data_IF_608430488952
#
_entry.id   IF_608430488952
#
_cell.length_a   1.000
_cell.length_b   1.000
_cell.length_c   1.000
_cell.angle_alpha   90.00
_cell.angle_beta   90.00
_cell.angle_gamma   90.00
#
_symmetry.space_group_name_H-M   'P 1'
#
loop_
_entity.id
_entity.type
_entity.pdbx_description
1 polymer ?
#
# COMPACT_ATOMS: atom_id res chain seq x y z
N UNK A 1 10.44 45.65 59.25
CA UNK A 1 9.81 44.04 59.41
C UNK A 1 9.09 43.99 57.46
N UNK A 2 9.75 43.29 57.16
CA UNK A 2 9.44 42.79 55.72
C UNK A 2 8.62 41.99 55.24
N UNK A 3 7.61 42.63 54.95
CA UNK A 3 6.27 41.59 54.28
C UNK A 3 5.33 42.33 53.04
N UNK A 4 6.00 42.31 51.72
CA UNK A 4 5.64 42.45 50.29
C UNK A 4 6.52 41.98 49.38
N UNK A 5 6.44 40.45 49.14
CA UNK A 5 6.79 39.85 48.39
C UNK A 5 6.68 38.52 48.21
N UNK A 6 5.00 38.20 48.40
CA UNK A 6 4.79 36.77 48.51
C UNK A 6 3.90 36.65 47.32
N UNK A 7 2.68 37.63 47.23
CA UNK A 7 1.98 37.33 46.64
C UNK A 7 2.41 37.51 44.73
N UNK A 8 3.01 38.08 44.60
CA UNK A 8 3.67 38.74 42.97
C UNK A 8 3.99 37.58 42.15
N UNK A 9 4.78 36.05 43.02
CA UNK A 9 5.01 34.81 42.65
C UNK A 9 4.38 33.99 42.46
N UNK A 10 2.94 34.29 42.87
CA UNK A 10 2.14 32.98 41.88
C UNK A 10 1.56 33.36 40.87
N UNK A 11 1.42 34.66 40.53
CA UNK A 11 0.80 35.03 39.34
C UNK A 11 1.59 35.00 37.91
N UNK A 12 2.84 34.63 37.71
CA UNK A 12 3.93 34.59 37.14
C UNK A 12 3.76 32.62 36.62
N UNK A 13 3.27 32.30 37.76
CA UNK A 13 3.71 30.26 37.48
C UNK A 13 2.20 30.14 36.57
N UNK A 14 1.25 30.81 36.36
CA UNK A 14 0.25 30.28 35.84
C UNK A 14 0.16 30.97 34.04
N UNK A 15 0.84 31.07 33.50
CA UNK A 15 0.96 31.19 32.49
C UNK A 15 2.04 30.38 31.51
N UNK A 16 1.94 29.51 31.78
CA UNK A 16 2.72 27.83 31.43
C UNK A 16 1.35 27.11 30.86
N UNK A 17 0.99 28.02 29.61
CA UNK A 17 -0.08 27.67 28.32
C UNK A 17 0.35 26.39 28.32
N UNK A 18 -0.67 25.54 28.27
CA UNK A 18 -1.00 24.12 27.70
C UNK A 18 -0.85 24.49 26.37
N UNK A 19 0.30 24.12 25.60
CA UNK A 19 1.01 23.83 24.36
C UNK A 19 0.27 22.60 23.91
N UNK A 20 -0.84 22.67 23.73
CA UNK A 20 -1.19 21.35 22.95
C UNK A 20 -1.08 21.01 21.88
N UNK A 21 0.01 19.91 21.89
CA UNK A 21 0.47 19.53 20.75
C UNK A 21 -0.33 18.34 20.30
N UNK A 22 -1.29 19.17 19.03
CA UNK A 22 -2.28 18.82 18.22
C UNK A 22 -1.52 17.72 17.98
N UNK A 23 -1.66 16.62 18.29
CA UNK A 23 -1.14 15.17 17.80
C UNK A 23 -1.90 14.60 16.38
N UNK A 24 -1.27 14.42 14.96
CA UNK A 24 -2.13 14.25 14.17
C UNK A 24 -2.88 12.86 14.57
N UNK A 25 -3.93 13.04 14.31
CA UNK A 25 -4.70 12.15 14.90
C UNK A 25 -5.07 10.83 14.04
N UNK A 26 -4.35 9.34 14.35
CA UNK A 26 -3.97 8.38 13.54
C UNK A 26 -5.13 8.13 12.63
N UNK A 27 -5.10 7.36 11.15
CA UNK A 27 -5.92 6.44 10.39
C UNK A 27 -6.88 5.56 11.34
N UNK A 28 -7.73 5.17 11.72
CA UNK A 28 -8.83 4.29 11.82
C UNK A 28 -9.85 3.47 11.25
N UNK A 29 -10.20 2.70 11.37
CA UNK A 29 -11.23 1.70 9.95
C UNK A 29 -12.35 2.24 10.96
N UNK A 30 -13.20 2.77 9.61
CA UNK A 30 -14.73 3.13 10.05
C UNK A 30 -15.50 1.89 10.17
N UNK A 31 -15.18 1.29 8.71
CA UNK A 31 -16.12 0.24 8.47
C UNK A 31 -14.96 -0.68 7.45
N UNK A 32 -15.72 -1.81 7.47
CA UNK A 32 -15.22 -3.09 6.30
C UNK A 32 -16.44 -3.81 5.93
N UNK A 33 -16.35 -4.43 4.89
CA UNK A 33 -17.32 -5.30 4.32
C UNK A 33 -16.50 -6.41 3.25
N UNK A 34 -16.57 -7.63 3.08
CA UNK A 34 -15.60 -8.74 2.24
C UNK A 34 -14.38 -8.32 2.78
N UNK A 35 -13.39 -9.09 2.55
CA UNK A 35 -12.21 -9.66 2.38
C UNK A 35 -11.07 -7.92 2.55
N UNK A 36 -10.74 -7.57 3.49
CA UNK A 36 -9.59 -6.55 3.35
C UNK A 36 -8.45 -6.87 4.58
N UNK A 37 -7.14 -6.71 4.15
CA UNK A 37 -6.10 -7.31 4.82
C UNK A 37 -5.31 -6.00 4.94
N UNK A 38 -4.83 -6.13 6.40
CA UNK A 38 -3.67 -5.25 7.01
C UNK A 38 -2.08 -5.97 6.81
N UNK A 39 -1.41 -4.96 6.24
CA UNK A 39 -0.34 -5.69 6.75
C UNK A 39 1.00 -4.43 6.86
N UNK A 40 1.94 -4.63 7.71
CA UNK A 40 2.92 -3.45 8.67
C UNK A 40 4.12 -4.28 8.21
N UNK A 41 5.01 -3.26 8.07
CA UNK A 41 6.50 -4.02 8.01
C UNK A 41 6.74 -4.90 6.97
N UNK A 42 5.80 -5.79 6.05
CA UNK A 42 5.98 -6.62 5.50
C UNK A 42 5.13 -8.07 6.41
N UNK A 43 4.40 -7.80 7.38
CA UNK A 43 4.00 -9.35 8.24
C UNK A 43 2.48 -8.52 7.84
N UNK A 44 1.67 -9.75 7.47
CA UNK A 44 0.15 -9.59 7.18
C UNK A 44 -0.44 -10.09 8.72
N UNK A 45 -0.97 -8.24 9.21
CA UNK A 45 -1.39 -8.58 10.66
C UNK A 45 -2.35 -9.66 10.87
N UNK A 46 -3.86 -9.58 10.05
CA UNK A 46 -4.68 -10.03 9.92
C UNK A 46 -5.83 -9.45 8.95
N UNK A 47 -7.24 -10.18 9.05
CA UNK A 47 -8.26 -9.60 8.57
C UNK A 47 -8.54 -8.17 9.28
N UNK A 48 -8.67 -7.26 8.39
CA UNK A 48 -9.16 -5.72 9.08
C UNK A 48 -10.44 -5.24 9.97
N UNK A 49 -9.98 -5.33 10.84
CA UNK A 49 -11.85 -5.35 11.48
C UNK A 49 -11.82 -4.41 12.04
N UNK A 50 -13.46 -3.00 11.61
CA UNK A 50 -13.60 -2.10 12.84
C UNK A 50 -13.29 -1.54 13.90
N UNK A 51 -13.17 -0.29 13.30
CA UNK A 51 -12.16 -0.13 14.98
C UNK A 51 -10.81 0.12 15.01
N UNK A 52 -10.34 -0.57 14.28
CA UNK A 52 -8.25 -1.40 14.37
C UNK A 52 -7.83 0.46 13.89
N UNK A 53 -6.65 0.85 14.72
CA UNK A 53 -5.65 1.63 14.64
C UNK A 53 -4.93 1.44 13.15
N UNK A 54 -4.77 1.97 12.35
CA UNK A 54 -3.57 2.11 11.39
C UNK A 54 -2.59 3.12 11.45
N UNK A 55 -1.15 2.27 12.15
CA UNK A 55 0.23 3.23 12.33
C UNK A 55 0.51 3.53 10.75
N UNK A 56 1.51 4.45 11.06
CA UNK A 56 2.44 4.69 10.55
C UNK A 56 3.24 3.84 9.69
N UNK A 57 3.24 3.25 8.15
CA UNK A 57 3.82 1.95 7.54
C UNK A 57 2.63 1.14 7.51
N UNK A 58 1.45 0.79 7.56
CA UNK A 58 0.32 0.10 7.05
C UNK A 58 0.21 0.16 5.80
N UNK A 59 -0.63 -0.86 5.18
CA UNK A 59 -0.95 -1.01 4.30
C UNK A 59 -2.27 -1.85 3.98
N UNK A 60 -3.04 -0.91 3.47
CA UNK A 60 -4.57 -1.76 3.14
C UNK A 60 -4.31 -2.08 1.98
N UNK A 61 -5.02 -3.57 2.32
CA UNK A 61 -5.23 -4.29 0.92
C UNK A 61 -6.65 -4.83 0.81
N UNK A 62 -7.79 -4.59 -0.50
CA UNK A 62 -8.67 -5.20 -0.57
C UNK A 62 -9.30 -6.08 -1.56
N UNK A 63 -9.32 -7.38 -1.21
CA UNK A 63 -9.84 -7.68 -2.20
C UNK A 63 -10.74 -7.50 -3.11
N UNK A 64 -11.50 -8.68 -4.42
CA UNK A 64 -12.02 -8.70 -5.02
C UNK A 64 -13.72 -8.20 -4.77
N UNK A 65 -13.74 -8.48 -3.41
CA UNK A 65 -15.18 -8.52 -2.55
C UNK A 65 -14.95 -7.83 -1.37
N UNK A 66 -13.83 -6.95 -0.79
CA UNK A 66 -13.10 -6.09 0.22
C UNK A 66 -13.74 -4.75 -0.62
N UNK A 67 -14.07 -3.89 0.95
CA UNK A 67 -13.92 -2.57 0.96
C UNK A 67 -13.27 -2.05 2.12
N UNK A 68 -13.00 -0.91 2.29
CA UNK A 68 -12.93 -0.25 3.67
C UNK A 68 -12.90 1.15 3.70
N UNK A 69 -13.86 1.89 4.50
CA UNK A 69 -13.68 3.16 4.82
C UNK A 69 -12.62 3.34 6.14
N UNK A 70 -11.99 4.72 6.24
CA UNK A 70 -11.12 4.71 7.08
C UNK A 70 -10.91 5.98 7.11
N UNK A 71 -11.21 6.73 8.43
CA UNK A 71 -11.40 7.69 8.77
C UNK A 71 -10.16 8.75 9.76
N UNK A 72 -10.25 9.57 9.80
CA UNK A 72 -8.72 10.05 10.61
C UNK A 72 -9.41 11.98 10.54
N UNK A 73 -9.69 12.74 11.69
CA UNK A 73 -10.31 13.56 11.84
C UNK A 73 -11.34 13.60 10.71
N UNK A 74 -11.65 14.82 10.23
CA UNK A 74 -12.85 15.64 9.23
C UNK A 74 -12.21 14.34 7.66
N UNK A 75 -10.78 13.63 7.32
CA UNK A 75 -10.52 12.96 6.48
C UNK A 75 -11.26 11.74 6.28
N UNK A 76 -11.44 11.41 5.03
CA UNK A 76 -12.13 10.06 4.74
C UNK A 76 -11.73 9.46 3.82
N UNK A 77 -11.10 8.24 3.55
CA UNK A 77 -10.84 7.62 2.77
C UNK A 77 -11.60 6.79 2.26
N UNK A 78 -12.06 6.08 1.06
CA UNK A 78 -13.46 4.73 0.74
C UNK A 78 -12.10 3.77 -0.17
N UNK A 79 -11.42 3.02 0.43
CA UNK A 79 -10.94 2.05 -0.38
C UNK A 79 -12.02 0.60 -1.15
N UNK A 80 -11.62 0.99 -2.79
CA UNK A 80 -12.60 0.26 -3.33
C UNK A 80 -11.83 -1.53 -3.47
N UNK A 81 -12.94 -2.53 -4.16
CA UNK A 81 -12.19 -3.60 -4.18
C UNK A 81 -11.10 -3.56 -5.45
N UNK A 82 -9.80 -4.31 -5.36
CA UNK A 82 -8.55 -4.79 -5.51
C UNK A 82 -8.03 -3.87 -5.56
N UNK A 83 -7.58 -2.40 -4.48
CA UNK A 83 -7.08 -1.87 -4.09
C UNK A 83 -5.98 -1.99 -3.39
N UNK A 84 -4.84 -1.33 -3.61
CA UNK A 84 -3.67 -1.65 -1.88
C UNK A 84 -3.16 -0.13 -1.77
N UNK A 85 -3.82 0.68 -0.80
CA UNK A 85 -3.28 1.89 0.15
C UNK A 85 -2.37 1.91 0.66
N UNK A 86 -1.11 2.09 1.16
CA UNK A 86 0.31 2.79 2.00
C UNK A 86 0.14 3.73 2.88
N UNK A 87 0.18 3.57 3.98
CA UNK A 87 -0.12 4.81 4.94
C UNK A 87 1.26 5.01 5.27
N UNK A 88 2.36 5.72 4.60
CA UNK A 88 3.93 6.18 5.41
C UNK A 88 3.98 6.84 6.43
N UNK A 89 3.01 7.27 6.97
CA UNK A 89 3.30 8.76 8.22
C UNK A 89 3.03 9.77 7.50
N UNK A 90 2.40 11.08 8.43
CA UNK A 90 2.49 12.35 8.16
C UNK A 90 3.60 12.66 8.92
N UNK A 91 4.75 13.92 8.56
CA UNK A 91 5.19 15.17 9.11
C UNK A 91 4.73 16.10 9.08
N UNK A 92 4.58 17.00 10.16
CA UNK A 92 4.18 18.44 10.04
C UNK A 92 3.43 18.68 10.01
N UNK A 93 1.97 17.87 9.88
CA UNK A 93 0.82 18.18 9.87
C UNK A 93 -0.14 17.90 8.38
N UNK A 94 1.06 17.57 7.84
CA UNK A 94 1.24 17.17 6.64
C UNK A 94 0.71 15.48 6.21
N UNK A 95 -0.36 14.96 4.84
CA UNK A 95 -0.88 13.86 4.70
C UNK A 95 -0.07 13.30 3.84
N UNK A 96 0.13 12.02 3.80
CA UNK A 96 0.89 11.49 2.23
C UNK A 96 -0.02 10.26 2.05
N UNK A 97 -0.57 9.52 1.15
CA UNK A 97 -0.85 8.53 0.89
C UNK A 97 -0.58 7.98 -0.07
N UNK A 98 0.39 6.47 -0.19
CA UNK A 98 0.15 5.93 -1.38
C UNK A 98 -0.56 4.58 -1.78
N UNK A 99 -0.64 5.18 -3.47
CA UNK A 99 -1.76 4.39 -4.36
C UNK A 99 -1.46 3.49 -5.14
N UNK A 100 -0.96 2.32 -4.96
CA UNK A 100 0.06 1.49 -5.44
C UNK A 100 -1.19 0.79 -6.43
N UNK A 101 -2.31 0.50 -6.42
CA UNK A 101 -3.12 0.24 -7.51
C UNK A 101 -4.42 -0.04 -6.56
N UNK A 102 -5.63 0.22 -7.93
CA UNK A 102 -7.29 0.31 -7.52
C UNK A 102 -7.46 1.73 -8.09
N UNK A 103 -8.57 1.55 -6.90
CA UNK A 103 -9.62 2.92 -6.89
C UNK A 103 -9.88 3.05 -5.36
N UNK A 104 -9.70 4.58 -5.80
CA UNK A 104 -10.10 5.27 -3.75
C UNK A 104 -10.55 6.57 -4.01
N UNK A 105 -11.68 6.55 -3.36
CA UNK A 105 -12.49 7.64 -2.53
C UNK A 105 -11.74 8.62 -2.00
N UNK A 106 -11.25 9.81 -2.04
CA UNK A 106 -10.63 11.18 -0.61
C UNK A 106 -11.71 12.06 -0.67
N UNK A 107 -12.28 12.16 0.46
CA UNK A 107 -12.71 13.43 1.40
C UNK A 107 -11.92 14.56 2.00
N UNK A 108 -11.40 15.54 1.87
CA UNK A 108 -10.14 15.74 2.54
C UNK A 108 -10.57 17.40 3.13
N UNK A 109 -10.17 17.45 4.23
CA UNK A 109 -11.02 18.68 4.73
C UNK A 109 -10.04 19.90 4.27
N UNK A 110 -10.80 21.28 4.02
CA UNK A 110 -10.16 22.26 3.75
C UNK A 110 -9.17 22.78 4.54
N UNK A 111 -8.25 23.44 4.49
CA UNK A 111 -7.15 24.19 4.37
C UNK A 111 -6.82 25.31 3.85
N UNK A 112 -6.18 26.35 4.71
CA UNK A 112 -5.39 27.28 3.96
C UNK A 112 -4.30 27.35 2.91
N UNK A 113 -3.55 25.27 3.55
CA UNK A 113 -2.28 25.23 3.05
C UNK A 113 -2.57 23.97 2.43
N UNK A 114 -1.53 23.82 1.10
CA UNK A 114 -1.50 22.42 0.73
C UNK A 114 -1.00 20.85 1.78
N UNK A 115 -1.98 19.82 2.20
CA UNK A 115 -1.59 19.44 3.73
C UNK A 115 -2.27 17.98 2.80
N UNK A 116 -2.26 17.96 2.02
CA UNK A 116 -2.51 16.32 1.95
C UNK A 116 -2.15 15.74 -0.08
N UNK A 117 -1.47 14.83 -0.04
CA UNK A 117 -1.31 14.45 -1.27
C UNK A 117 -1.26 12.41 -1.16
N UNK A 118 -1.82 12.76 -2.77
CA UNK A 118 -1.64 11.27 -2.81
C UNK A 118 -1.02 10.81 -4.22
N UNK A 119 0.33 10.10 -4.08
CA UNK A 119 1.26 9.38 -5.05
C UNK A 119 1.41 7.91 -5.21
N UNK A 120 1.37 7.95 -6.85
CA UNK A 120 1.20 6.90 -7.66
C UNK A 120 2.17 6.77 -8.05
N UNK A 121 2.29 5.20 -9.07
CA UNK A 121 3.33 5.20 -10.04
C UNK A 121 3.41 6.01 -11.14
N UNK A 122 2.83 6.64 -11.24
CA UNK A 122 2.39 7.35 -12.67
C UNK A 122 2.15 9.27 -12.35
N UNK A 123 1.35 9.32 -11.31
CA UNK A 123 1.09 11.25 -10.75
C UNK A 123 1.06 11.08 -9.26
N UNK A 124 1.29 12.27 -9.06
CA UNK A 124 0.71 12.81 -7.86
C UNK A 124 0.30 14.12 -7.59
N UNK A 125 -1.20 13.88 -6.81
CA UNK A 125 -2.22 14.78 -6.25
C UNK A 125 -1.99 15.72 -5.39
N UNK A 126 -2.24 16.91 -5.33
CA UNK A 126 -1.85 17.79 -4.37
C UNK A 126 -2.98 18.46 -4.00
N UNK A 127 -3.58 18.23 -2.86
CA UNK A 127 -5.26 19.14 -2.47
C UNK A 127 -4.64 20.14 -1.01
N UNK A 128 -6.06 20.81 -0.82
CA UNK A 128 -6.31 21.69 0.04
C UNK A 128 -7.68 21.00 1.31
N UNK A 129 -8.65 20.51 0.33
CA UNK A 129 -9.85 20.51 0.60
C UNK A 129 -10.85 20.28 -0.46
N UNK A 130 -10.03 18.66 -1.11
CA UNK A 130 -11.38 18.50 -2.55
C UNK A 130 -12.22 17.30 -1.44
N UNK A 131 -12.84 16.43 -2.74
CA UNK A 131 -13.34 15.18 -3.23
C UNK A 131 -13.34 15.04 -4.37
N UNK A 132 -12.61 13.61 -4.25
CA UNK A 132 -11.87 13.01 -5.38
C UNK A 132 -11.40 11.55 -5.36
N UNK A 133 -11.43 11.26 -7.06
CA UNK A 133 -11.36 9.93 -7.19
C UNK A 133 -10.06 9.59 -7.55
N UNK A 134 -8.92 8.65 -7.24
CA UNK A 134 -7.75 8.13 -8.01
C UNK A 134 -7.84 6.80 -8.37
N UNK A 135 -7.62 6.28 -9.56
CA UNK A 135 -7.66 4.98 -9.76
C UNK A 135 -6.21 5.05 -10.30
N UNK A 136 -5.70 3.44 -10.07
CA UNK A 136 -4.47 3.37 -10.71
C UNK A 136 -4.66 1.93 -11.21
N UNK A 137 -3.63 2.02 -12.64
CA UNK A 137 -3.87 0.39 -13.49
C UNK A 137 -2.49 0.13 -14.39
N UNK A 138 -2.32 -0.76 -13.98
CA UNK A 138 -0.94 -1.46 -14.91
C UNK A 138 -0.52 -0.14 -16.12
N UNK A 139 -1.33 0.21 -17.12
CA UNK A 139 -1.25 1.45 -17.68
C UNK A 139 -0.78 2.98 -17.41
N UNK A 140 -1.78 2.89 -16.79
CA UNK A 140 -1.60 4.78 -15.81
C UNK A 140 -2.58 4.86 -14.98
N UNK A 141 -2.86 5.85 -14.46
CA UNK A 141 -3.54 6.78 -13.62
C UNK A 141 -4.80 7.69 -13.75
N UNK A 142 -5.83 8.14 -13.25
CA UNK A 142 -6.86 8.99 -13.69
C UNK A 142 -7.31 9.38 -11.91
N UNK A 143 -7.63 10.83 -12.16
CA UNK A 143 -7.72 11.57 -11.23
C UNK A 143 -9.35 12.15 -11.95
N UNK A 144 -10.19 11.91 -11.17
CA UNK A 144 -11.73 12.66 -11.02
C UNK A 144 -12.09 13.49 -9.63
N UNK A 145 -12.50 14.67 -10.11
CA UNK A 145 -12.34 15.76 -8.60
C UNK A 145 -14.01 15.59 -9.13
N UNK A 146 -14.91 15.84 -8.01
CA UNK A 146 -16.20 15.30 -7.23
C UNK A 146 -16.23 17.21 -6.98
N UNK A 147 -15.28 17.73 -6.10
CA UNK A 147 -15.39 19.22 -5.47
C UNK A 147 -14.07 19.51 -5.31
N UNK A 148 -14.20 20.70 -5.79
CA UNK A 148 -13.00 21.75 -5.37
C UNK A 148 -11.83 21.27 -6.57
N UNK A 149 -10.56 21.44 -6.47
CA UNK A 149 -9.22 21.26 -7.05
C UNK A 149 -8.16 20.89 -6.85
N UNK A 150 -8.01 19.76 -7.28
CA UNK A 150 -6.62 19.06 -7.68
C UNK A 150 -5.77 19.16 -8.67
N UNK A 151 -4.69 19.65 -7.43
CA UNK A 151 -3.04 19.91 -8.79
C UNK A 151 -2.38 18.60 -9.47
N UNK A 152 -2.70 18.28 -10.41
CA UNK A 152 -2.28 16.72 -10.90
C UNK A 152 -0.53 17.19 -11.29
N UNK A 153 0.50 15.98 -11.10
CA UNK A 153 1.96 16.09 -11.71
C UNK A 153 2.14 14.72 -12.11
N UNK A 154 2.26 14.73 -13.80
CA UNK A 154 2.72 13.67 -14.37
C UNK A 154 4.14 13.11 -13.79
N UNK A 155 4.94 12.21 -12.67
CA UNK A 155 5.81 12.26 -12.08
C UNK A 155 6.91 11.89 -13.36
N UNK A 156 6.79 11.07 -14.08
CA UNK A 156 7.73 10.89 -15.18
C UNK A 156 8.22 12.31 -16.16
N UNK A 157 7.00 13.10 -16.96
CA UNK A 157 6.88 14.22 -17.16
C UNK A 157 7.51 15.63 -16.94
N UNK A 158 7.47 15.69 -15.21
CA UNK A 158 6.82 16.86 -15.11
C UNK A 158 5.99 17.72 -15.27
N UNK A 159 5.31 17.00 -16.22
CA UNK A 159 3.67 17.83 -16.25
C UNK A 159 2.86 18.17 -15.23
N UNK A 160 2.66 19.25 -14.72
CA UNK A 160 0.94 19.60 -13.96
C UNK A 160 0.15 20.65 -14.76
N UNK A 161 -0.93 20.08 -14.05
CA UNK A 161 -2.43 21.11 -14.51
C UNK A 161 -3.03 20.96 -13.34
N UNK A 162 -4.06 22.04 -13.27
CA UNK A 162 -4.80 21.74 -12.25
C UNK A 162 -6.34 21.49 -12.94
N UNK A 163 -6.56 20.51 -12.39
CA UNK A 163 -8.31 19.56 -12.29
C UNK A 163 -9.38 20.58 -11.91
N UNK A 164 -10.40 20.61 -11.99
CA UNK A 164 -11.45 21.14 -11.43
C UNK A 164 -12.67 20.20 -11.27
N UNK A 165 -13.19 20.61 -10.72
CA UNK A 165 -14.54 19.80 -10.19
C UNK A 165 -15.62 19.51 -11.68
N UNK A 166 -15.72 18.27 -11.72
CA UNK A 166 -16.37 17.62 -12.88
C UNK A 166 -15.30 17.25 -14.18
N UNK A 167 -14.35 17.62 -13.44
CA UNK A 167 -13.12 17.34 -14.52
C UNK A 167 -12.30 16.30 -14.23
N UNK A 168 -11.71 14.80 -14.94
CA UNK A 168 -10.69 13.66 -14.47
C UNK A 168 -9.24 14.43 -15.70
N UNK A 169 -8.74 14.24 -14.96
CA UNK A 169 -6.96 14.11 -15.94
C UNK A 169 -6.50 12.58 -15.61
N UNK A 170 -6.13 12.33 -16.69
CA UNK A 170 -5.29 10.66 -17.60
C UNK A 170 -4.31 11.24 -17.68
N UNK A 171 -2.91 10.26 -16.76
CA UNK A 171 -1.44 10.08 -17.26
C UNK A 171 -1.23 8.61 -17.75
N UNK A 172 -0.29 8.65 -17.93
CA UNK A 172 0.48 7.09 -18.66
C UNK A 172 1.85 7.36 -18.37
N UNK A 173 2.46 5.98 -18.53
CA UNK A 173 3.85 6.27 -18.39
C UNK A 173 4.57 7.05 -19.79
N UNK A 174 3.92 6.83 -20.99
CA UNK A 174 4.25 7.36 -22.47
C UNK A 174 3.56 8.46 -22.83
N UNK A 175 2.68 9.31 -21.96
CA UNK A 175 2.15 10.14 -22.93
C UNK A 175 1.85 11.61 -21.49
N UNK A 176 1.66 12.62 -21.58
CA UNK A 176 1.88 13.44 -20.65
C UNK A 176 0.45 13.33 -20.16
N UNK A 177 -0.37 14.85 -19.37
CA UNK A 177 -1.45 15.07 -18.94
C UNK A 177 -2.41 15.35 -19.98
N UNK A 178 -3.53 14.22 -19.70
CA UNK A 178 -5.05 14.76 -20.80
C UNK A 178 -6.16 14.69 -19.67
N UNK A 179 -6.68 15.88 -20.18
CA UNK A 179 -7.88 16.50 -19.17
C UNK A 179 -8.98 16.39 -20.08
N UNK A 180 -10.21 16.06 -19.38
CA UNK A 180 -11.50 15.80 -20.00
C UNK A 180 -12.66 16.54 -19.02
N UNK A 181 -13.63 16.81 -19.58
CA UNK A 181 -14.98 17.28 -18.59
C UNK A 181 -15.30 18.46 -18.27
N UNK A 182 -16.43 19.04 -17.60
CA UNK A 182 -17.05 19.91 -17.71
C UNK A 182 -16.09 21.72 -17.85
N UNK A 183 -16.80 23.04 -18.40
CA UNK A 183 -16.50 23.82 -17.65
C UNK A 183 -14.58 24.16 -18.70
N UNK A 184 -14.20 25.34 -18.14
CA UNK A 184 -12.36 25.54 -18.89
C UNK A 184 -11.21 24.87 -18.45
N UNK A 185 -11.08 23.92 -19.60
CA UNK A 185 -9.64 23.05 -18.75
C UNK A 185 -8.29 23.75 -18.78
N UNK A 186 -7.65 23.94 -17.85
CA UNK A 186 -6.65 24.89 -17.54
C UNK A 186 -5.66 24.41 -18.13
N UNK A 187 -4.59 25.29 -18.32
CA UNK A 187 -3.14 24.69 -19.31
C UNK A 187 -2.13 23.74 -18.62
N UNK A 188 -1.78 22.75 -19.33
CA UNK A 188 -0.95 22.08 -18.78
C UNK A 188 0.31 22.27 -18.91
N UNK A 189 0.67 22.85 -17.73
CA UNK A 189 2.33 22.92 -17.85
C UNK A 189 3.57 22.62 -17.65
N UNK A 190 4.71 22.45 -18.26
CA UNK A 190 5.76 21.88 -17.51
C UNK A 190 6.11 22.10 -15.78
N UNK A 191 6.57 21.46 -15.16
CA UNK A 191 7.39 21.07 -13.94
C UNK A 191 8.83 20.23 -13.70
N UNK A 192 9.10 20.16 -12.35
CA UNK A 192 10.51 18.89 -12.55
C UNK A 192 9.86 17.69 -12.50
N UNK A 193 10.65 16.97 -13.17
CA UNK A 193 10.56 15.25 -12.91
C UNK A 193 10.69 14.77 -11.66
N UNK A 194 10.05 13.96 -11.12
CA UNK A 194 10.53 12.94 -10.28
C UNK A 194 10.20 11.74 -10.34
N UNK A 195 11.12 11.16 -9.85
CA UNK A 195 10.89 9.35 -9.01
C UNK A 195 9.54 9.27 -8.58
N UNK A 196 9.09 8.47 -8.49
CA UNK A 196 7.39 7.89 -8.14
C UNK A 196 8.15 6.63 -6.84
N UNK A 197 7.70 6.81 -5.59
CA UNK A 197 8.21 5.99 -4.25
C UNK A 197 7.71 4.74 -4.68
N UNK A 198 7.01 3.84 -5.70
CA UNK A 198 6.04 2.81 -6.00
C UNK A 198 6.20 2.64 -7.31
N UNK A 199 6.54 1.32 -7.92
CA UNK A 199 6.77 1.20 -9.16
C UNK A 199 4.92 0.65 -9.44
N UNK A 200 4.92 0.63 -11.15
CA UNK A 200 3.90 0.33 -11.45
C UNK A 200 3.29 -1.12 -10.90
N UNK A 201 2.27 -1.46 -10.72
CA UNK A 201 1.84 -2.65 -10.81
C UNK A 201 1.69 -3.53 -12.16
N UNK A 202 1.74 -4.82 -11.50
CA UNK A 202 2.09 -6.08 -12.25
C UNK A 202 0.50 -6.94 -12.20
N UNK A 203 0.31 -7.96 -13.08
CA UNK A 203 -0.62 -8.79 -12.77
C UNK A 203 -1.01 -9.56 -11.36
N UNK A 204 -0.05 -9.61 -10.19
CA UNK A 204 -0.82 -10.27 -9.35
C UNK A 204 -0.17 -9.52 -8.34
N UNK A 205 0.06 -7.79 -8.28
CA UNK A 205 -0.06 -7.11 -7.08
C UNK A 205 -1.37 -7.37 -6.02
N UNK A 206 -2.20 -7.27 -6.28
CA UNK A 206 -3.41 -8.01 -5.02
C UNK A 206 -3.17 -9.25 -4.28
N UNK A 207 -2.74 -10.11 -5.24
CA UNK A 207 -2.97 -11.64 -4.15
C UNK A 207 -1.52 -11.62 -4.05
N UNK A 208 -0.07 -11.05 -4.51
CA UNK A 208 1.38 -11.04 -3.66
C UNK A 208 0.87 -10.51 -2.48
N UNK A 209 0.19 -9.12 -2.13
CA UNK A 209 -0.27 -8.74 -1.06
C UNK A 209 -0.81 -8.47 0.11
N UNK A 210 -1.91 -9.85 -0.54
CA UNK A 210 -2.59 -10.84 0.14
C UNK A 210 -2.06 -11.87 0.92
N UNK A 211 -0.52 -11.66 0.58
CA UNK A 211 -0.32 -13.33 1.38
C UNK A 211 -0.99 -14.35 0.62
N UNK A 212 -1.51 -14.50 -0.17
CA UNK A 212 -2.25 -15.41 -0.81
C UNK A 212 -1.48 -15.98 -1.81
N UNK A 213 -2.01 -16.36 -3.02
CA UNK A 213 -1.28 -16.83 -4.51
C UNK A 213 -0.52 -16.38 -5.12
N UNK A 214 0.88 -16.21 -4.90
CA UNK A 214 1.72 -15.85 -5.68
C UNK A 214 2.13 -16.71 -6.44
N UNK A 215 2.23 -16.23 -7.75
CA UNK A 215 2.72 -17.63 -8.97
C UNK A 215 3.08 -17.05 -10.14
N UNK A 216 4.29 -17.76 -10.29
CA UNK A 216 5.24 -17.33 -11.54
C UNK A 216 5.46 -18.45 -12.79
N UNK A 217 5.32 -18.38 -13.83
CA UNK A 217 5.45 -19.04 -14.80
C UNK A 217 6.17 -19.04 -15.69
N UNK A 218 7.24 -19.43 -16.40
CA UNK A 218 8.39 -19.25 -17.11
C UNK A 218 9.80 -19.95 -16.66
N UNK A 219 10.56 -19.57 -17.42
CA UNK A 219 12.02 -20.56 -17.72
C UNK A 219 13.30 -19.03 -16.30
N UNK A 220 12.51 -18.55 -15.55
CA UNK A 220 12.98 -18.27 -14.26
C UNK A 220 12.27 -17.38 -13.39
N UNK A 221 11.19 -18.04 -12.71
CA UNK A 221 10.14 -17.37 -12.41
C UNK A 221 10.40 -17.36 -10.65
N UNK A 222 10.64 -16.22 -9.93
CA UNK A 222 10.41 -16.35 -8.02
C UNK A 222 9.55 -15.69 -8.18
N UNK A 223 8.65 -16.48 -7.22
CA UNK A 223 7.49 -16.24 -6.15
C UNK A 223 7.65 -16.87 -4.79
N UNK A 224 7.49 -15.92 -3.59
CA UNK A 224 7.32 -16.03 -2.21
C UNK A 224 6.09 -15.40 -1.58
N UNK A 225 5.87 -15.95 -0.37
CA UNK A 225 5.17 -15.08 0.14
C UNK A 225 5.02 -15.91 1.59
N UNK A 226 4.10 -15.08 2.26
CA UNK A 226 3.87 -15.42 4.34
C UNK A 226 2.63 -15.53 4.14
N UNK A 227 2.43 -17.05 4.76
CA UNK A 227 0.89 -17.85 4.91
C UNK A 227 0.16 -18.57 4.02
N UNK A 228 0.73 -18.26 2.72
CA UNK A 228 0.07 -18.51 1.58
C UNK A 228 0.53 -19.33 0.37
N UNK A 229 0.28 -19.67 -0.73
CA UNK A 229 0.90 -20.47 -2.21
C UNK A 229 1.99 -19.57 -2.32
N UNK A 230 3.13 -20.11 -2.38
CA UNK A 230 4.23 -20.02 -3.57
C UNK A 230 4.09 -20.73 -4.54
N UNK A 231 4.16 -20.91 -6.19
CA UNK A 231 4.23 -21.46 -7.08
C UNK A 231 5.37 -20.75 -8.17
N UNK A 232 6.11 -21.33 -8.63
CA UNK A 232 6.86 -21.71 -10.06
C UNK A 232 7.12 -22.57 -11.07
N UNK A 233 6.54 -22.48 -12.24
CA UNK A 233 5.92 -23.23 -13.07
C UNK A 233 6.89 -23.08 -14.18
N UNK A 234 7.65 -23.97 -14.48
CA UNK A 234 8.66 -24.34 -15.71
C UNK A 234 9.75 -24.44 -15.29
N UNK A 235 10.54 -23.40 -16.01
CA UNK A 235 12.41 -24.15 -15.94
C UNK A 235 13.12 -23.08 -14.99
N UNK A 236 13.48 -23.83 -13.90
CA UNK A 236 14.31 -22.92 -13.39
C UNK A 236 13.90 -22.04 -11.59
N UNK A 237 12.51 -21.69 -11.57
CA UNK A 237 11.90 -21.17 -10.78
C UNK A 237 12.36 -21.14 -9.64
N UNK A 238 12.19 -20.48 -8.65
CA UNK A 238 12.03 -20.43 -7.23
C UNK A 238 10.66 -20.10 -6.32
N UNK A 239 10.76 -20.70 -5.71
CA UNK A 239 9.42 -20.65 -4.76
C UNK A 239 9.89 -20.24 -3.08
N UNK A 240 9.10 -19.34 -2.48
CA UNK A 240 9.32 -19.82 -1.27
C UNK A 240 8.34 -19.63 -0.11
N UNK A 241 8.09 -20.19 1.08
CA UNK A 241 6.80 -19.45 2.13
C UNK A 241 7.38 -19.42 3.47
N UNK A 242 6.73 -18.67 4.19
CA UNK A 242 7.25 -18.31 5.48
C UNK A 242 5.84 -18.80 6.27
N UNK A 243 5.57 -19.11 7.66
CA UNK A 243 4.71 -19.26 8.39
C UNK A 243 4.37 -20.84 7.63
N UNK A 244 2.64 -20.85 7.83
CA UNK A 244 1.60 -22.03 7.72
C UNK A 244 1.47 -21.89 6.34
N UNK A 245 2.50 -21.74 4.98
CA UNK A 245 2.51 -21.69 3.64
C UNK A 245 2.93 -22.49 3.03
N UNK A 246 2.54 -22.50 1.66
CA UNK A 246 3.31 -23.56 0.73
C UNK A 246 3.68 -23.03 -0.18
N UNK A 247 4.76 -23.63 -0.23
CA UNK A 247 5.97 -23.01 -1.45
C UNK A 247 6.03 -24.62 -2.90
N UNK A 248 5.62 -24.53 -3.80
CA UNK A 248 5.62 -25.16 -5.11
C UNK A 248 6.60 -24.53 -6.41
N UNK A 249 7.66 -26.03 -6.53
CA UNK A 249 8.38 -25.46 -8.10
C UNK A 249 7.88 -26.58 -8.63
N UNK A 250 7.47 -26.42 -9.99
CA UNK A 250 6.96 -27.44 -10.76
C UNK A 250 7.55 -27.62 -11.93
N UNK A 251 8.14 -27.96 -12.47
CA UNK A 251 8.99 -28.50 -13.84
C UNK A 251 10.59 -28.84 -13.39
N UNK A 252 11.21 -28.39 -14.88
CA UNK A 252 12.71 -28.70 -14.88
C UNK A 252 13.58 -28.22 -13.68
N UNK A 253 14.44 -28.16 -12.37
CA UNK A 253 15.43 -27.61 -11.65
C UNK A 253 14.87 -26.55 -11.27
N UNK A 254 13.49 -26.60 -10.43
CA UNK A 254 12.43 -25.73 -9.42
C UNK A 254 13.28 -25.82 -8.41
N UNK A 255 13.57 -24.58 -7.32
CA UNK A 255 13.51 -25.30 -5.94
C UNK A 255 12.25 -24.65 -5.37
N UNK A 256 11.77 -25.16 -4.18
CA UNK A 256 11.17 -24.79 -3.24
C UNK A 256 11.27 -25.00 -1.64
N UNK A 257 10.89 -23.63 -1.18
CA UNK A 257 11.57 -23.45 0.52
C UNK A 257 10.67 -22.91 0.97
N UNK A 258 10.44 -24.18 2.62
CA UNK A 258 9.00 -23.34 3.52
C UNK A 258 10.17 -23.34 4.96
N UNK A 259 9.47 -22.16 5.40
CA UNK A 259 10.18 -21.98 6.79
C UNK A 259 8.87 -21.32 8.01
N UNK A 260 8.94 -22.55 9.01
CA UNK A 260 7.57 -22.72 9.89
C UNK A 260 6.88 -23.71 9.32
N UNK A 261 5.87 -24.13 10.09
CA UNK A 261 4.45 -25.15 9.63
C UNK A 261 4.16 -25.36 8.62
N UNK A 262 5.13 -24.75 7.35
CA UNK A 262 4.68 -24.89 6.00
C UNK A 262 5.02 -26.32 4.99
N UNK A 263 4.66 -26.32 3.95
CA UNK A 263 5.17 -27.08 2.92
C UNK A 263 5.97 -26.74 1.57
N UNK A 264 6.72 -27.22 1.13
CA UNK A 264 7.95 -27.23 0.05
C UNK A 264 7.47 -28.19 -0.81
N UNK A 265 7.27 -28.10 -1.92
CA UNK A 265 7.46 -29.05 -2.89
C UNK A 265 8.08 -28.93 -4.46
N UNK A 266 8.90 -29.80 -4.52
CA UNK A 266 9.31 -29.47 -5.61
C UNK A 266 8.88 -30.79 -6.90
N UNK A 267 8.54 -30.67 -8.14
CA UNK A 267 8.12 -31.31 -8.76
C UNK A 267 8.46 -31.24 -10.02
N UNK A 268 8.96 -32.16 -11.04
CA UNK A 268 9.27 -32.67 -11.93
C UNK A 268 10.90 -32.97 -11.86
N UNK A 269 11.53 -33.05 -12.90
CA UNK A 269 12.87 -33.44 -13.25
C UNK A 269 14.29 -32.60 -12.49
N UNK A 270 15.16 -32.62 -11.62
CA UNK A 270 16.07 -32.01 -10.88
C UNK A 270 15.05 -31.15 -9.87
N UNK A 271 14.00 -31.32 -9.44
CA UNK A 271 13.38 -30.39 -8.35
C UNK A 271 14.09 -30.54 -7.32
N UNK A 272 14.04 -29.61 -6.23
CA UNK A 272 14.69 -28.78 -4.81
C UNK A 272 13.89 -28.38 -4.00
N UNK A 273 13.57 -29.65 -2.90
CA UNK A 273 12.83 -28.94 -1.62
C UNK A 273 13.19 -29.25 -0.34
N UNK A 274 13.26 -27.73 0.02
CA UNK A 274 13.62 -27.83 1.70
C UNK A 274 12.93 -27.11 2.59
N UNK A 275 12.10 -28.10 3.54
CA UNK A 275 11.54 -27.24 5.00
C UNK A 275 11.95 -27.26 5.92
N UNK A 276 11.87 -26.05 6.98
CA UNK A 276 12.65 -25.67 8.10
C UNK A 276 11.32 -25.72 9.08
N UNK A 277 10.83 -26.89 9.43
CA UNK A 277 10.01 -27.03 10.72
C UNK A 277 8.46 -26.82 10.26
N UNK A 278 8.37 -27.83 8.97
CA UNK A 278 7.34 -27.90 7.89
C UNK A 278 7.57 -29.24 7.43
N UNK A 279 6.97 -29.43 6.29
CA UNK A 279 6.87 -30.44 5.60
C UNK A 279 7.72 -30.52 4.21
N UNK A 280 8.51 -30.95 3.48
CA UNK A 280 9.29 -30.77 2.57
C UNK A 280 8.80 -32.37 1.48
N UNK A 281 8.73 -32.10 0.01
CA UNK A 281 8.56 -33.56 -0.49
C UNK A 281 9.00 -33.03 -2.07
N UNK A 282 9.82 -33.83 -2.75
CA UNK A 282 10.38 -34.38 -3.90
C UNK A 282 9.49 -35.04 -5.21
N UNK A 283 9.30 -34.51 -5.73
CA UNK A 283 8.26 -35.86 -6.59
C UNK A 283 8.89 -35.68 -8.02
N UNK A 284 9.43 -36.56 -8.80
CA UNK A 284 10.38 -36.83 -9.75
C UNK A 284 11.71 -37.20 -9.74
N UNK A 285 12.14 -37.41 -11.13
CA UNK A 285 13.66 -38.05 -11.14
C UNK A 285 14.55 -36.99 -10.92
N UNK A 286 15.64 -37.65 -10.06
CA UNK A 286 16.67 -36.82 -9.42
C UNK A 286 16.04 -35.38 -8.07
N UNK A 287 14.83 -35.48 -7.68
CA UNK A 287 14.17 -35.01 -6.67
C UNK A 287 15.02 -34.88 -5.35
N UNK A 288 15.49 -33.63 -4.98
CA UNK A 288 16.46 -33.79 -3.71
C UNK A 288 15.18 -33.10 -2.42
N UNK A 289 15.32 -33.45 -1.35
CA UNK A 289 14.12 -33.19 -0.34
C UNK A 289 15.12 -32.85 1.13
N UNK A 290 15.20 -31.79 1.38
CA UNK A 290 15.96 -31.78 2.84
C UNK A 290 14.57 -31.03 3.80
N UNK A 291 14.41 -32.11 5.05
CA UNK A 291 13.63 -31.20 5.85
C UNK A 291 14.56 -31.37 7.01
N UNK A 292 14.47 -30.37 7.84
CA UNK A 292 14.94 -30.15 8.83
C UNK A 292 14.16 -30.09 9.98
N UNK A 293 14.91 -31.54 10.95
CA UNK A 293 14.30 -31.96 12.16
C UNK A 293 13.80 -30.31 13.34
N UNK A 294 12.90 -30.24 13.54
CA UNK A 294 12.00 -28.89 13.86
C UNK A 294 12.54 -30.40 15.56
N UNK A 295 13.08 -29.84 16.47
CA UNK A 295 13.75 -30.05 17.88
C UNK A 295 12.49 -30.95 18.75
N UNK A 296 12.29 -31.69 19.31
CA UNK A 296 11.92 -32.58 20.39
C UNK A 296 12.54 -31.39 21.36
N UNK A 297 12.19 -30.73 21.87
CA UNK A 297 11.87 -30.04 23.15
C UNK A 297 11.53 -28.95 23.83
#
# INVERSE_FOLDING_TARGET
>A
MRSISLLSLCAALLLLGFVSVVQAADWRVAQTSGRVFLQHRGVQLASLAKGGLLKSGSVVVTDRNGRAKLVRGDQTMIVSPNSMVTLPGGRGGSTKIIEGVGLVEYDVDHRKVRHFSVETPFLAAVVKGTRFKVKVSKSGASVAVLRGMVEVTNLRSGERANILAGQMAFVNSSKGITIRGKGNIQKVIPGPVREALVAPPTGNSIDAAIGGISASVGTSGVSAGVGGVSASVGVGGVSASVGSGVSAGVGTGGVSASVGSGVSAGVGSGGVSVGVGGVSVGLGGGGVSVGGLGGRR
#
